data_IF_928888079840
#
_entry.id   IF_928888079840
#
_cell.length_a   1.000
_cell.length_b   1.000
_cell.length_c   1.000
_cell.angle_alpha   90.00
_cell.angle_beta   90.00
_cell.angle_gamma   90.00
#
_symmetry.space_group_name_H-M   'P 1'
#
loop_
_entity.id
_entity.type
_entity.pdbx_description
1 polymer ?
#
# COMPACT_ATOMS: atom_id res chain seq x y z
N UNK A 1 5.17 9.42 -7.89
CA UNK A 1 3.96 8.08 -8.21
C UNK A 1 3.91 6.90 -6.77
N UNK A 2 3.00 6.14 -6.32
CA UNK A 2 3.27 5.53 -5.63
C UNK A 2 2.96 4.23 -5.81
N UNK A 3 3.57 2.90 -5.26
CA UNK A 3 3.26 1.39 -5.52
C UNK A 3 2.18 1.44 -4.55
N UNK A 4 1.11 0.42 -5.40
CA UNK A 4 -0.18 0.59 -5.22
C UNK A 4 -0.26 -0.36 -4.10
N UNK A 5 0.14 -1.00 -3.44
CA UNK A 5 0.47 -1.98 -1.90
C UNK A 5 1.76 -1.72 -1.61
N UNK A 6 1.94 -0.93 -0.24
CA UNK A 6 2.67 -1.54 1.12
C UNK A 6 2.35 -0.83 2.15
N UNK A 7 3.38 -1.12 2.87
CA UNK A 7 3.39 -1.60 4.81
C UNK A 7 4.52 -0.46 5.19
N UNK A 8 3.05 0.01 6.33
CA UNK A 8 3.74 1.66 6.78
C UNK A 8 4.28 1.61 8.49
N UNK A 9 5.55 1.47 8.87
CA UNK A 9 5.51 1.38 10.31
C UNK A 9 6.47 2.79 10.72
N UNK A 10 6.08 2.95 12.13
CA UNK A 10 6.64 4.26 12.67
C UNK A 10 7.89 4.01 13.61
N UNK A 11 8.83 5.07 13.58
CA UNK A 11 10.01 4.96 14.38
C UNK A 11 9.29 5.57 16.13
N UNK A 12 9.93 4.44 16.95
CA UNK A 12 9.69 4.90 18.33
C UNK A 12 9.94 5.62 18.29
N UNK A 13 9.60 7.35 19.52
CA UNK A 13 9.79 8.76 19.37
C UNK A 13 10.61 8.29 20.58
N UNK A 14 11.09 7.50 21.31
CA UNK A 14 12.25 8.12 22.15
C UNK A 14 13.03 7.54 21.56
N UNK A 15 13.28 6.82 20.54
CA UNK A 15 14.55 6.88 19.56
C UNK A 15 14.39 7.42 18.42
N UNK A 16 13.46 8.89 18.12
CA UNK A 16 13.71 9.72 17.53
C UNK A 16 14.13 11.01 17.59
N UNK A 17 15.39 11.21 16.74
CA UNK A 17 16.45 11.89 17.44
C UNK A 17 15.98 13.62 17.36
N UNK A 18 14.92 13.81 16.36
CA UNK A 18 14.16 14.92 16.44
C UNK A 18 13.56 15.17 17.60
N UNK A 19 12.54 14.26 18.16
CA UNK A 19 12.16 14.25 19.62
C UNK A 19 13.03 14.27 20.56
N UNK A 20 14.17 13.66 20.61
CA UNK A 20 15.09 13.79 21.79
C UNK A 20 16.42 14.02 21.89
N UNK A 21 16.36 15.09 21.04
CA UNK A 21 17.95 15.83 20.75
C UNK A 21 17.24 17.31 20.41
N UNK A 22 17.39 18.42 21.45
CA UNK A 22 17.15 19.52 20.90
C UNK A 22 18.11 20.12 20.14
N UNK A 23 19.37 20.28 19.52
CA UNK A 23 20.57 20.81 18.89
C UNK A 23 20.44 20.14 17.58
N UNK A 24 20.00 18.39 17.36
CA UNK A 24 19.30 18.24 16.15
C UNK A 24 18.52 18.71 15.51
N UNK A 25 17.58 18.77 16.35
CA UNK A 25 16.32 19.46 16.20
C UNK A 25 16.47 20.63 15.51
N UNK A 26 16.97 21.60 16.54
CA UNK A 26 17.28 23.35 15.87
C UNK A 26 17.90 22.93 14.48
N UNK A 27 19.06 22.42 14.34
CA UNK A 27 19.67 21.90 13.00
C UNK A 27 18.57 21.05 12.12
N UNK A 28 17.38 20.30 12.04
CA UNK A 28 17.13 20.07 11.01
C UNK A 28 15.85 20.55 11.08
N UNK A 29 14.91 21.45 11.70
CA UNK A 29 13.78 22.26 11.32
C UNK A 29 14.15 23.15 10.35
N UNK A 30 14.56 23.68 10.22
CA UNK A 30 14.60 24.73 8.95
C UNK A 30 14.89 23.95 7.91
N UNK A 31 15.56 22.71 7.34
CA UNK A 31 15.25 22.06 6.04
C UNK A 31 13.77 21.31 6.15
N UNK A 32 13.26 21.34 6.90
CA UNK A 32 11.86 20.55 6.83
C UNK A 32 10.62 21.22 6.52
N UNK A 33 11.29 22.61 5.79
CA UNK A 33 10.18 23.68 5.16
C UNK A 33 8.89 22.94 4.32
N UNK A 34 7.96 22.83 4.71
CA UNK A 34 6.37 22.51 4.18
C UNK A 34 6.03 24.14 2.75
N UNK A 35 6.22 23.05 1.27
CA UNK A 35 5.28 24.05 0.41
C UNK A 35 4.30 25.00 1.06
N UNK A 36 4.19 25.89 1.44
CA UNK A 36 2.69 26.82 1.60
C UNK A 36 1.80 26.79 0.20
N UNK A 37 0.22 26.96 0.18
CA UNK A 37 0.09 27.83 -0.72
C UNK A 37 0.23 28.34 -1.61
N UNK A 38 1.38 28.43 -2.80
CA UNK A 38 1.59 29.13 -3.63
C UNK A 38 0.92 29.21 -4.72
N UNK A 39 -0.23 29.62 -5.00
CA UNK A 39 -0.55 29.46 -6.73
C UNK A 39 0.34 29.76 -7.91
N UNK A 40 1.37 30.47 -7.93
CA UNK A 40 2.02 30.66 -9.33
C UNK A 40 2.82 29.75 -9.68
N UNK A 41 2.38 28.99 -11.14
CA UNK A 41 2.38 27.94 -12.12
C UNK A 41 4.38 27.93 -12.22
N UNK A 42 4.92 29.69 -12.24
CA UNK A 42 6.11 29.28 -12.55
C UNK A 42 6.98 29.24 -11.90
N UNK A 43 6.88 28.96 -10.33
CA UNK A 43 7.76 28.66 -9.07
C UNK A 43 7.34 26.99 -8.64
N UNK A 44 7.03 26.38 -9.37
CA UNK A 44 6.46 24.89 -9.33
C UNK A 44 7.96 23.86 -9.41
N UNK A 45 8.95 24.16 -10.19
CA UNK A 45 9.91 23.41 -10.43
C UNK A 45 10.56 24.31 -9.52
N UNK A 46 11.58 25.36 -9.66
CA UNK A 46 12.14 26.10 -8.41
C UNK A 46 12.20 25.80 -7.21
N UNK A 47 10.91 26.08 -7.03
CA UNK A 47 10.22 25.25 -5.53
C UNK A 47 10.77 23.84 -5.27
N UNK A 48 10.20 22.82 -6.42
CA UNK A 48 10.47 22.13 -6.00
C UNK A 48 12.12 21.54 -5.87
N UNK A 49 12.95 22.61 -6.36
CA UNK A 49 14.49 22.11 -6.74
C UNK A 49 15.03 22.52 -5.26
N UNK A 50 14.60 23.78 -4.82
CA UNK A 50 14.59 24.69 -3.08
C UNK A 50 14.38 23.18 -1.95
N UNK A 51 13.39 22.83 -2.24
CA UNK A 51 13.09 21.29 -1.22
C UNK A 51 13.74 19.92 -1.05
N UNK A 52 13.85 19.52 -2.21
CA UNK A 52 14.71 18.99 -3.00
C UNK A 52 16.19 18.83 -1.99
N UNK A 53 16.64 19.85 -2.59
CA UNK A 53 18.06 20.38 -2.06
C UNK A 53 18.01 20.70 -0.48
N UNK A 54 17.61 20.86 0.37
CA UNK A 54 16.78 21.22 1.63
C UNK A 54 16.54 19.39 1.99
N UNK A 55 16.07 18.90 1.39
CA UNK A 55 15.31 17.24 2.08
C UNK A 55 17.14 16.78 2.10
N UNK A 56 17.56 16.53 0.88
CA UNK A 56 18.77 15.89 0.78
C UNK A 56 20.21 16.45 1.91
N UNK A 57 19.67 17.82 2.35
CA UNK A 57 20.35 18.22 3.56
C UNK A 57 20.34 17.48 4.52
N UNK A 58 18.76 17.47 4.89
CA UNK A 58 18.10 17.04 5.73
C UNK A 58 19.03 15.33 6.33
N UNK A 59 18.84 15.11 5.06
CA UNK A 59 19.61 13.36 4.99
C UNK A 59 20.71 13.01 5.17
N UNK A 60 21.32 13.90 4.89
CA UNK A 60 23.21 13.82 4.75
C UNK A 60 23.21 14.44 6.92
N UNK A 61 22.46 15.34 7.22
CA UNK A 61 22.06 15.71 8.92
C UNK A 61 21.54 14.67 9.78
N UNK A 62 20.77 14.02 9.04
CA UNK A 62 20.85 12.83 9.72
C UNK A 62 21.03 11.61 9.50
N UNK A 63 21.58 10.96 8.36
CA UNK A 63 22.69 10.16 8.75
C UNK A 63 23.97 10.03 8.97
N UNK A 64 24.18 11.49 9.47
CA UNK A 64 25.71 12.02 9.79
C UNK A 64 25.34 11.71 12.04
N UNK A 65 24.45 12.77 12.30
CA UNK A 65 23.71 12.48 13.77
C UNK A 65 23.41 11.15 14.16
N UNK A 66 22.80 9.78 13.26
CA UNK A 66 22.83 9.22 13.47
C UNK A 66 23.36 7.80 13.70
N UNK A 67 24.30 8.34 13.45
CA UNK A 67 26.22 7.34 13.36
C UNK A 67 26.34 7.33 15.00
N UNK A 68 26.21 8.56 15.54
CA UNK A 68 26.97 8.44 16.97
C UNK A 68 25.82 7.57 18.26
N UNK A 69 24.98 7.46 17.68
CA UNK A 69 24.03 7.01 18.14
C UNK A 69 23.49 5.35 18.03
N UNK A 70 22.88 4.34 19.13
CA UNK A 70 22.73 2.71 18.95
C UNK A 70 22.38 2.76 17.57
N UNK A 71 22.71 1.33 17.16
CA UNK A 71 22.10 0.55 15.64
C UNK A 71 20.71 0.60 15.53
N UNK A 72 19.57 0.99 14.87
CA UNK A 72 18.05 0.64 14.96
C UNK A 72 18.02 -0.56 15.08
N UNK A 73 17.19 -0.96 16.01
CA UNK A 73 17.29 -2.73 16.13
C UNK A 73 15.26 -2.38 16.35
N UNK A 74 14.97 -3.39 17.30
CA UNK A 74 13.21 -3.67 17.16
C UNK A 74 12.58 -3.02 18.03
N UNK A 75 13.35 -2.16 19.26
CA UNK A 75 13.08 -1.32 19.84
C UNK A 75 12.69 -0.11 19.40
N UNK A 76 13.27 0.37 18.17
CA UNK A 76 13.65 1.35 17.48
C UNK A 76 11.65 1.27 16.68
N UNK A 77 11.13 0.46 16.37
CA UNK A 77 9.86 0.49 16.08
C UNK A 77 9.11 0.55 17.32
N UNK A 78 8.25 1.67 16.86
CA UNK A 78 7.07 1.98 17.97
C UNK A 78 5.82 1.31 17.30
N UNK A 79 5.63 0.38 18.67
CA UNK A 79 4.39 -0.34 18.82
C UNK A 79 3.80 -0.38 19.98
N UNK A 80 2.74 1.21 20.45
CA UNK A 80 2.19 1.51 21.14
C UNK A 80 0.26 1.40 20.69
N UNK A 81 0.44 1.25 20.46
CA UNK A 81 -1.04 0.54 19.82
C UNK A 81 -1.21 0.11 18.44
N UNK A 82 -2.51 -0.40 18.03
CA UNK A 82 -2.87 -1.05 17.07
C UNK A 82 -2.72 -0.17 15.25
N UNK A 83 -2.54 1.15 15.59
CA UNK A 83 -2.38 2.33 14.45
C UNK A 83 -0.45 1.73 13.89
N UNK A 84 -0.16 0.90 15.00
CA UNK A 84 1.68 0.92 14.28
C UNK A 84 2.04 -0.07 13.37
N UNK A 85 0.67 -0.73 12.77
CA UNK A 85 0.95 -1.51 11.50
C UNK A 85 -0.40 -0.83 11.03
N UNK A 86 0.10 -0.11 9.51
CA UNK A 86 -0.92 0.10 8.25
C UNK A 86 -0.16 -0.62 7.46
N UNK A 87 -1.19 -0.65 6.50
CA UNK A 87 -1.30 -1.14 5.09
C UNK A 87 -2.04 -0.21 3.98
N UNK A 88 -1.52 0.31 3.20
CA UNK A 88 -1.97 1.60 2.44
C UNK A 88 -2.20 0.59 0.94
N UNK A 89 -3.34 0.71 0.38
CA UNK A 89 -3.77 0.90 -1.33
C UNK A 89 -4.22 1.73 -1.54
N UNK A 90 -3.12 1.54 -3.24
CA UNK A 90 -4.26 2.66 -3.89
C UNK A 90 -4.55 1.91 -5.52
N UNK A 91 -5.46 3.00 -5.83
CA UNK A 91 -6.23 2.02 -6.70
C UNK A 91 -6.45 3.55 -7.27
N UNK A 92 -5.58 3.71 -8.70
CA UNK A 92 -5.97 4.77 -9.47
C UNK A 92 -5.20 6.01 -9.15
N UNK A 93 -6.55 6.81 -8.71
CA UNK A 93 -6.35 8.18 -8.17
C UNK A 93 -7.20 8.14 -6.79
N UNK A 94 -7.11 7.08 -6.39
CA UNK A 94 -7.68 6.92 -4.77
C UNK A 94 -6.73 6.01 -4.08
N UNK A 95 -6.93 5.88 -2.35
CA UNK A 95 -5.93 5.54 -1.51
C UNK A 95 -6.86 5.13 -0.32
N UNK A 96 -6.69 3.64 0.00
CA UNK A 96 -7.13 3.11 1.11
C UNK A 96 -6.24 2.63 2.27
N UNK A 97 -6.30 3.59 3.46
CA UNK A 97 -5.67 3.40 4.33
C UNK A 97 -6.19 2.65 5.81
N UNK A 98 -5.78 1.30 6.20
CA UNK A 98 -6.06 0.51 6.63
C UNK A 98 -4.93 -0.41 7.80
N UNK A 99 -5.61 -0.27 9.29
CA UNK A 99 -5.10 -1.01 10.16
C UNK A 99 -4.56 -2.61 9.76
N UNK A 100 -3.41 -2.90 10.08
CA UNK A 100 -2.68 -4.17 9.91
C UNK A 100 -1.79 -4.14 8.84
N UNK A 101 -1.34 -5.72 8.82
CA UNK A 101 -0.53 -5.68 7.82
C UNK A 101 -1.72 -7.10 6.86
N UNK A 102 -1.99 -6.03 5.55
CA UNK A 102 -2.78 -6.84 4.75
C UNK A 102 -1.62 -7.24 3.41
N UNK A 103 -2.20 -8.36 2.71
CA UNK A 103 -1.72 -8.68 1.35
C UNK A 103 -0.23 -9.58 1.59
N UNK A 104 0.51 -9.73 0.51
CA UNK A 104 1.20 -10.66 0.86
C UNK A 104 2.58 -9.43 1.08
N UNK A 105 3.86 -10.06 0.93
CA UNK A 105 4.78 -9.07 1.87
C UNK A 105 5.12 -8.16 0.58
N UNK A 106 4.86 -6.95 0.70
CA UNK A 106 4.83 -5.68 -0.70
C UNK A 106 6.46 -5.69 -0.51
N UNK A 107 6.88 -5.16 -2.10
CA UNK A 107 7.83 -4.42 -2.71
C UNK A 107 8.41 -3.83 -1.81
N UNK A 108 8.01 -2.59 -1.14
CA UNK A 108 8.08 -1.67 -0.66
C UNK A 108 8.07 -1.48 0.95
N UNK A 109 8.73 -1.02 2.22
CA UNK A 109 8.03 -0.56 2.94
C UNK A 109 8.64 0.63 3.52
N UNK A 110 7.80 1.61 3.69
CA UNK A 110 7.45 2.57 4.46
C UNK A 110 7.65 3.03 5.92
N UNK A 111 8.98 3.38 6.29
CA UNK A 111 9.27 3.73 7.93
C UNK A 111 9.07 5.47 8.27
N UNK A 112 8.26 5.70 8.86
CA UNK A 112 7.96 7.08 9.41
C UNK A 112 8.49 7.88 10.62
N UNK A 113 9.57 8.78 10.52
CA UNK A 113 9.82 9.48 11.63
C UNK A 113 8.58 10.71 11.99
N UNK A 114 8.78 10.76 13.34
CA UNK A 114 7.72 11.87 13.15
C UNK A 114 7.64 13.65 12.55
N UNK A 115 8.91 13.72 12.25
CA UNK A 115 9.34 14.58 11.03
C UNK A 115 8.17 14.20 9.68
N UNK A 116 8.57 12.99 9.65
CA UNK A 116 7.80 12.57 7.91
C UNK A 116 5.96 11.96 8.30
N UNK A 117 5.84 11.89 9.55
CA UNK A 117 4.47 11.79 9.75
C UNK A 117 3.64 12.89 9.94
N UNK A 118 4.18 13.96 10.19
CA UNK A 118 3.88 15.42 10.10
C UNK A 118 3.53 16.33 9.33
N UNK A 119 4.66 16.20 8.36
CA UNK A 119 4.69 16.83 6.92
C UNK A 119 4.05 16.08 6.10
N UNK A 120 3.54 14.72 6.50
CA UNK A 120 2.35 14.05 5.70
C UNK A 120 0.92 14.42 5.71
N UNK A 121 0.66 14.64 7.53
CA UNK A 121 -0.51 14.94 7.82
C UNK A 121 -0.76 16.51 7.28
N UNK A 122 0.23 16.97 7.44
CA UNK A 122 -0.37 18.43 7.12
C UNK A 122 -0.24 19.46 5.96
N UNK A 123 0.24 18.61 4.90
CA UNK A 123 0.24 18.11 3.28
C UNK A 123 -0.99 17.50 2.70
N UNK A 124 -1.41 16.48 3.04
CA UNK A 124 -2.13 15.31 2.47
C UNK A 124 -3.71 15.43 3.28
N UNK A 125 -3.63 16.41 4.65
CA UNK A 125 -5.39 16.76 5.35
C UNK A 125 -5.43 18.13 5.43
N UNK A 126 -3.99 18.69 5.94
CA UNK A 126 -4.30 20.24 6.16
C UNK A 126 -4.59 21.44 5.13
N UNK A 127 -3.35 21.17 4.53
CA UNK A 127 -3.03 22.03 3.60
C UNK A 127 -3.44 21.34 2.06
N UNK A 128 -3.80 20.02 1.80
CA UNK A 128 -4.56 20.18 0.63
C UNK A 128 -5.80 20.36 0.67
N UNK A 129 -5.82 20.84 -0.98
CA UNK A 129 -7.55 21.67 -1.40
C UNK A 129 -7.88 20.57 -2.75
N UNK A 130 -8.87 19.97 -2.50
CA UNK A 130 -9.55 18.78 -3.55
C UNK A 130 -9.89 19.91 -5.07
N UNK A 131 -10.52 20.87 -4.34
CA UNK A 131 -10.84 21.71 -5.05
C UNK A 131 -9.78 22.91 -6.07
N UNK A 132 -8.21 22.60 -5.57
CA UNK A 132 -7.08 23.65 -5.85
C UNK A 132 -7.23 23.71 -7.15
N UNK A 133 -6.31 24.91 -7.42
CA UNK A 133 -5.67 24.62 -8.99
C UNK A 133 -4.45 23.25 -9.58
N UNK A 134 -4.45 22.90 -9.89
CA UNK A 134 -3.43 22.34 -11.24
C UNK A 134 -2.19 22.19 -10.47
N UNK A 135 -1.95 23.56 -10.23
CA UNK A 135 -0.50 23.72 -9.76
C UNK A 135 -0.01 23.45 -8.15
N UNK A 136 -1.10 23.73 -7.39
CA UNK A 136 -0.91 23.02 -5.98
C UNK A 136 -1.34 21.66 -5.94
N UNK A 137 -2.36 20.69 -6.80
CA UNK A 137 -1.94 19.31 -6.65
C UNK A 137 -0.31 18.61 -7.40
N UNK A 138 0.17 19.48 -8.14
CA UNK A 138 1.19 19.16 -9.27
C UNK A 138 2.44 19.38 -7.54
N UNK A 139 2.42 20.43 -7.19
CA UNK A 139 3.56 20.75 -5.92
C UNK A 139 2.92 19.39 -4.96
N UNK A 140 2.20 19.49 -4.25
CA UNK A 140 1.21 18.24 -3.46
C UNK A 140 2.42 16.89 -4.15
N UNK A 141 1.86 16.48 -5.50
CA UNK A 141 2.20 15.01 -5.82
C UNK A 141 3.83 15.36 -5.91
N UNK A 142 4.67 16.23 -6.19
CA UNK A 142 6.14 16.35 -5.88
C UNK A 142 6.63 16.16 -5.27
N UNK A 143 5.83 17.05 -4.08
CA UNK A 143 6.84 17.04 -2.39
C UNK A 143 6.44 15.61 -1.87
N UNK A 144 5.09 15.39 -1.99
CA UNK A 144 4.91 13.78 -1.43
C UNK A 144 5.67 12.54 -2.42
N UNK A 145 6.86 12.96 -3.45
CA UNK A 145 7.77 12.17 -3.82
C UNK A 145 8.74 12.16 -2.53
N UNK A 146 9.44 13.27 -2.28
CA UNK A 146 10.68 13.56 -1.52
C UNK A 146 9.75 12.56 0.01
N UNK A 147 8.45 13.01 0.42
CA UNK A 147 8.44 12.25 1.35
C UNK A 147 8.34 10.68 1.36
N UNK A 148 7.75 10.15 0.50
CA UNK A 148 8.06 8.63 -0.01
C UNK A 148 9.48 8.33 -0.04
N UNK A 149 10.29 8.95 -1.11
CA UNK A 149 11.85 8.73 -0.68
C UNK A 149 12.21 8.62 0.96
N UNK A 150 11.92 9.18 1.62
CA UNK A 150 12.73 9.66 2.79
C UNK A 150 11.84 8.22 3.76
N UNK A 151 10.71 8.15 3.85
CA UNK A 151 10.53 6.78 4.42
C UNK A 151 10.87 5.52 4.05
N UNK A 152 11.19 5.44 2.44
CA UNK A 152 11.83 4.35 1.86
C UNK A 152 13.50 3.67 2.74
N UNK A 153 13.82 5.68 2.81
CA UNK A 153 15.47 5.05 3.29
C UNK A 153 15.52 5.15 4.42
N UNK A 154 14.58 5.62 4.81
CA UNK A 154 14.56 5.16 6.83
C UNK A 154 14.15 3.62 7.00
N UNK A 155 13.34 3.00 6.49
CA UNK A 155 13.47 1.63 6.46
C UNK A 155 14.72 0.94 5.91
N UNK A 156 15.36 1.43 4.98
CA UNK A 156 16.51 0.84 4.46
C UNK A 156 17.34 0.72 5.53
N UNK A 157 17.68 1.53 6.68
CA UNK A 157 18.69 1.90 7.39
C UNK A 157 18.28 0.44 8.63
N UNK A 158 16.95 -0.18 8.48
CA UNK A 158 17.01 -1.28 9.26
C UNK A 158 17.44 -2.74 8.90
N UNK A 159 17.71 -2.73 7.46
CA UNK A 159 18.12 -3.74 6.65
C UNK A 159 19.81 -3.58 7.01
N UNK A 160 20.64 -5.04 6.42
CA UNK A 160 21.96 -5.29 6.40
C UNK A 160 22.62 -3.66 5.90
N UNK A 161 23.46 -3.52 5.76
CA UNK A 161 24.25 -2.23 4.81
C UNK A 161 24.59 -2.59 3.99
N UNK A 162 25.27 -3.72 3.36
CA UNK A 162 25.75 -4.06 2.33
C UNK A 162 24.63 -4.92 1.21
N UNK A 163 23.51 -4.63 2.03
CA UNK A 163 22.23 -5.38 0.85
C UNK A 163 21.35 -4.07 0.74
N UNK A 164 21.53 -2.73 1.25
CA UNK A 164 20.60 -1.73 1.03
C UNK A 164 20.73 -1.21 -1.01
N UNK A 165 21.83 -1.05 -1.31
CA UNK A 165 21.86 -0.74 -2.57
C UNK A 165 20.99 -1.75 -3.51
N UNK A 166 21.11 -3.00 -2.95
CA UNK A 166 19.87 -3.85 -4.19
C UNK A 166 18.79 -3.86 -3.85
N UNK A 167 18.77 -3.30 -2.73
CA UNK A 167 17.22 -3.08 -2.83
C UNK A 167 16.30 -1.43 -3.61
N UNK A 168 17.64 -0.76 -3.30
CA UNK A 168 17.44 0.36 -4.05
C UNK A 168 17.09 0.45 -5.29
N UNK A 169 18.18 -0.80 -6.38
CA UNK A 169 18.55 -1.34 -7.47
C UNK A 169 17.12 -1.84 -8.09
N UNK A 170 16.80 -2.72 -6.96
CA UNK A 170 15.45 -3.27 -7.44
C UNK A 170 14.57 -2.21 -7.41
N UNK A 171 13.63 -1.49 -6.29
CA UNK A 171 12.98 -0.33 -6.20
C UNK A 171 12.96 0.25 -7.11
N UNK A 172 13.93 1.07 -7.83
CA UNK A 172 14.13 2.07 -9.15
C UNK A 172 14.85 1.40 -10.11
N UNK A 173 14.09 0.56 -10.79
CA UNK A 173 14.87 0.37 -11.97
C UNK A 173 15.20 0.97 -13.05
N UNK A 174 15.90 0.72 -14.28
CA UNK A 174 16.11 1.66 -15.33
C UNK A 174 15.97 3.31 -15.05
N UNK A 175 15.26 4.25 -15.83
CA UNK A 175 15.32 5.64 -15.23
C UNK A 175 15.10 6.11 -13.97
N UNK A 176 14.30 4.84 -13.06
CA UNK A 176 14.29 5.23 -11.54
C UNK A 176 16.13 5.58 -11.10
N UNK A 177 16.69 4.69 -11.97
CA UNK A 177 18.04 5.27 -11.28
C UNK A 177 18.92 5.92 -11.52
N UNK A 178 18.65 6.73 -12.87
CA UNK A 178 19.21 8.16 -13.28
C UNK A 178 18.50 9.12 -12.46
N UNK A 179 17.06 8.65 -12.62
CA UNK A 179 16.06 9.98 -11.54
C UNK A 179 17.33 10.16 -9.65
N UNK A 180 17.04 8.64 -9.12
CA UNK A 180 18.04 8.53 -7.80
C UNK A 180 19.28 9.42 -7.75
N UNK A 181 20.08 8.74 -9.02
CA UNK A 181 21.26 9.64 -8.74
C UNK A 181 21.54 11.66 -8.86
N UNK A 182 20.28 11.96 -9.58
CA UNK A 182 19.86 12.85 -10.02
C UNK A 182 19.64 14.04 -8.87
N UNK A 183 18.81 13.69 -8.37
CA UNK A 183 17.91 13.95 -7.35
C UNK A 183 17.73 14.06 -6.14
N UNK A 184 18.44 12.70 -5.45
CA UNK A 184 18.46 12.49 -4.28
C UNK A 184 19.95 12.13 -3.78
N UNK A 185 19.30 12.28 -2.52
CA UNK A 185 21.20 12.01 -1.18
C UNK A 185 21.50 10.47 -1.02
N UNK A 186 22.83 10.56 -1.35
CA UNK A 186 23.10 8.62 -1.49
C UNK A 186 22.50 8.40 0.08
N UNK A 187 21.88 7.01 -0.46
CA UNK A 187 21.42 6.15 1.02
C UNK A 187 22.37 5.87 2.25
N UNK A 188 22.67 5.51 3.62
CA UNK A 188 23.19 5.25 4.29
C UNK A 188 23.50 3.35 4.02
N UNK A 189 24.78 3.06 3.45
CA UNK A 189 25.14 1.82 2.78
C UNK A 189 26.21 1.22 4.05
N UNK A 190 26.95 1.93 4.77
CA UNK A 190 27.80 1.89 5.84
C UNK A 190 27.89 1.54 7.15
N UNK A 191 26.60 2.22 7.62
CA UNK A 191 26.33 2.17 8.97
C UNK A 191 25.37 0.91 9.24
N UNK A 192 25.96 0.74 10.63
CA UNK A 192 25.22 -1.37 11.08
C UNK A 192 24.14 -1.27 11.14
N UNK A 193 23.00 -2.34 11.08
CA UNK A 193 21.95 -2.32 11.49
C UNK A 193 21.69 -3.55 13.00
N UNK A 194 20.96 -3.01 13.72
CA UNK A 194 20.76 -3.51 15.10
C UNK A 194 19.90 -4.95 15.03
N UNK A 195 19.18 -5.10 13.93
CA UNK A 195 18.29 -6.29 13.48
C UNK A 195 19.66 -7.64 12.78
N UNK A 196 19.12 -8.86 13.85
CA UNK A 196 19.96 -10.02 13.10
C UNK A 196 18.75 -10.58 11.82
N UNK A 197 18.80 -10.02 10.62
CA UNK A 197 18.25 -10.55 9.72
C UNK A 197 19.22 -11.82 8.20
N UNK A 198 18.22 -12.48 8.52
CA UNK A 198 19.08 -13.57 7.09
C UNK A 198 19.08 -12.72 5.82
N UNK A 199 20.78 -13.50 5.93
CA UNK A 199 21.27 -12.84 4.53
C UNK A 199 21.13 -12.56 3.25
N UNK A 200 20.57 -13.64 2.85
CA UNK A 200 20.06 -14.35 1.86
C UNK A 200 18.73 -13.72 1.00
N UNK A 201 17.91 -13.18 2.35
CA UNK A 201 16.65 -12.81 1.63
C UNK A 201 15.85 -11.43 2.94
N UNK A 202 17.09 -10.61 3.34
CA UNK A 202 16.90 -9.89 4.71
C UNK A 202 15.50 -9.07 5.24
N UNK A 203 14.42 -8.62 3.90
CA UNK A 203 13.12 -8.15 3.38
C UNK A 203 12.16 -9.19 3.79
N UNK A 204 12.41 -10.36 3.47
CA UNK A 204 11.35 -11.51 3.81
C UNK A 204 11.53 -11.82 5.51
N UNK A 205 12.66 -11.96 5.63
CA UNK A 205 12.92 -12.41 7.41
C UNK A 205 12.44 -11.30 8.26
N UNK A 206 12.92 -10.05 7.88
CA UNK A 206 12.13 -9.10 8.28
C UNK A 206 10.82 -9.06 8.44
N UNK A 207 10.04 -9.22 7.69
CA UNK A 207 8.70 -9.49 7.18
C UNK A 207 8.15 -10.33 8.16
N UNK A 208 8.32 -11.90 8.27
CA UNK A 208 7.94 -12.97 8.77
C UNK A 208 8.57 -12.14 10.78
N UNK A 209 9.78 -12.03 11.13
CA UNK A 209 9.94 -11.67 11.85
C UNK A 209 8.75 -10.65 12.77
N UNK A 210 8.83 -9.44 12.07
CA UNK A 210 7.76 -8.44 12.14
C UNK A 210 6.40 -8.70 12.39
N UNK A 211 6.18 -9.59 11.38
CA UNK A 211 4.38 -10.69 11.35
C UNK A 211 4.67 -11.69 13.12
N UNK A 212 5.60 -12.43 13.48
CA UNK A 212 5.69 -12.95 14.74
C UNK A 212 5.68 -11.70 15.90
N UNK A 213 6.51 -10.86 15.47
CA UNK A 213 6.94 -10.14 17.09
C UNK A 213 5.50 -9.38 17.54
N UNK A 214 4.83 -8.54 16.13
CA UNK A 214 3.53 -7.76 16.79
C UNK A 214 2.26 -8.67 16.16
N UNK A 215 2.29 -10.16 16.20
CA UNK A 215 0.97 -10.29 15.84
C UNK A 215 -0.24 -10.01 16.44
N UNK A 216 -0.18 -10.04 17.81
CA UNK A 216 -1.23 -9.36 18.34
C UNK A 216 -1.29 -7.73 18.69
N UNK A 217 -0.77 -7.13 17.81
CA UNK A 217 -0.76 -5.92 17.41
C UNK A 217 -1.54 -5.40 16.10
N UNK A 218 -0.74 -6.38 15.15
CA UNK A 218 -1.12 -6.47 13.80
C UNK A 218 -3.36 -6.65 13.76
N UNK A 219 -4.24 -5.18 13.72
CA UNK A 219 -5.70 -5.55 13.61
C UNK A 219 -5.58 -6.93 12.99
N UNK A 220 -5.41 -6.66 11.59
CA UNK A 220 -5.77 -7.60 10.43
C UNK A 220 -4.99 -8.75 10.25
N UNK A 221 -4.78 -9.80 11.16
CA UNK A 221 -4.35 -11.19 10.73
C UNK A 221 -4.78 -11.74 9.32
N UNK A 222 -3.84 -11.81 8.56
CA UNK A 222 -4.44 -12.22 6.75
C UNK A 222 -4.13 -13.78 6.55
N UNK A 223 -5.01 -14.89 6.91
CA UNK A 223 -4.59 -15.85 6.52
C UNK A 223 -4.87 -16.89 5.30
N UNK A 224 -5.76 -15.27 4.53
CA UNK A 224 -5.84 -15.08 3.10
C UNK A 224 -4.93 -15.07 1.88
N UNK A 225 -4.30 -14.20 2.35
CA UNK A 225 -3.40 -13.57 1.28
C UNK A 225 -1.89 -14.32 1.36
N UNK A 226 -1.67 -14.83 2.54
CA UNK A 226 -0.09 -15.16 2.99
C UNK A 226 -0.36 -16.34 3.66
N UNK A 227 -1.35 -17.26 3.07
CA UNK A 227 -1.37 -19.01 3.70
C UNK A 227 -0.28 -19.85 3.30
N UNK A 228 0.16 -20.57 4.12
CA UNK A 228 1.19 -21.55 4.07
C UNK A 228 1.20 -22.57 4.45
N UNK A 229 0.06 -23.07 5.26
CA UNK A 229 -0.73 -23.90 5.60
C UNK A 229 -1.87 -24.72 5.35
N UNK A 230 -2.75 -25.46 5.73
CA UNK A 230 -4.03 -26.97 5.22
C UNK A 230 -5.01 -25.63 5.69
N UNK A 231 -5.25 -24.42 6.25
CA UNK A 231 -6.26 -24.03 6.87
C UNK A 231 -5.94 -22.38 6.21
N UNK A 232 -6.50 -21.58 5.18
CA UNK A 232 -6.29 -20.52 4.77
C UNK A 232 -7.55 -19.63 5.16
N UNK A 233 -8.07 -19.30 6.00
CA UNK A 233 -9.02 -18.89 6.18
C UNK A 233 -9.19 -18.23 7.79
N UNK A 234 -10.04 -17.44 8.58
CA UNK A 234 -9.87 -16.65 9.55
C UNK A 234 -11.02 -17.68 10.60
N UNK A 235 -10.19 -17.39 11.75
CA UNK A 235 -10.56 -18.43 13.31
C UNK A 235 -11.98 -17.55 13.47
N UNK A 236 -12.87 -18.45 13.89
CA UNK A 236 -14.21 -18.35 14.55
C UNK A 236 -15.52 -17.37 13.80
N UNK A 237 -15.12 -17.56 12.60
CA UNK A 237 -16.62 -17.12 11.43
C UNK A 237 -17.26 -18.70 10.63
N UNK A 238 -18.30 -17.95 10.35
CA UNK A 238 -19.17 -19.55 9.38
C UNK A 238 -17.95 -20.69 9.07
N UNK A 239 -18.58 -21.93 8.92
CA UNK A 239 -17.52 -22.86 8.61
C UNK A 239 -18.18 -22.40 6.77
N UNK A 240 -19.20 -22.27 6.07
CA UNK A 240 -19.09 -22.22 4.96
C UNK A 240 -18.51 -20.56 4.42
N UNK A 241 -17.71 -19.54 5.37
CA UNK A 241 -16.95 -18.65 5.28
C UNK A 241 -15.72 -18.91 5.10
N UNK A 242 -15.49 -20.14 6.22
CA UNK A 242 -13.72 -20.74 6.28
C UNK A 242 -13.71 -21.48 4.57
N UNK A 243 -14.72 -22.16 4.21
CA UNK A 243 -14.26 -22.70 2.83
C UNK A 243 -14.45 -21.21 1.65
N UNK A 244 -15.09 -20.75 1.68
CA UNK A 244 -15.19 -19.36 0.95
C UNK A 244 -13.70 -18.67 0.65
N UNK A 245 -12.98 -18.62 2.03
CA UNK A 245 -11.74 -17.57 2.16
C UNK A 245 -10.85 -18.83 1.78
N UNK A 246 -11.13 -20.00 2.19
CA UNK A 246 -9.93 -20.97 1.56
C UNK A 246 -9.70 -21.26 0.14
N UNK A 247 -11.11 -21.28 -0.78
CA UNK A 247 -10.94 -21.58 -1.84
C UNK A 247 -10.65 -20.11 -2.55
N UNK A 248 -10.78 -19.05 -1.86
CA UNK A 248 -10.30 -17.64 -2.44
C UNK A 248 -8.85 -17.58 -2.62
N UNK A 249 -8.17 -17.89 -1.13
CA UNK A 249 -6.50 -17.97 -1.03
C UNK A 249 -6.00 -18.53 -2.55
N UNK A 250 -6.36 -19.13 -3.08
CA UNK A 250 -5.64 -19.68 -4.16
C UNK A 250 -5.61 -19.12 -5.63
N UNK A 251 -6.28 -17.52 -5.30
CA UNK A 251 -6.15 -16.64 -6.43
C UNK A 251 -5.04 -15.63 -5.90
N UNK A 252 -4.71 -15.88 -4.72
CA UNK A 252 -3.45 -14.66 -3.90
C UNK A 252 -1.83 -15.87 -3.91
N UNK A 253 -1.23 -15.08 -3.77
CA UNK A 253 0.03 -14.89 -3.76
C UNK A 253 0.82 -15.89 -5.10
N UNK A 254 -0.02 -15.59 -6.42
CA UNK A 254 0.69 -15.63 -7.51
C UNK A 254 0.49 -14.51 -8.46
N UNK A 255 1.67 -14.26 -9.34
CA UNK A 255 1.93 -13.39 -10.04
C UNK A 255 0.93 -13.34 -11.71
N UNK A 256 0.53 -12.46 -12.09
CA UNK A 256 -0.30 -12.09 -13.17
C UNK A 256 0.69 -13.25 -14.12
N UNK A 257 1.64 -13.76 -14.56
CA UNK A 257 2.51 -14.68 -15.35
C UNK A 257 2.10 -15.95 -15.22
N UNK A 258 1.58 -16.00 -13.80
CA UNK A 258 0.78 -17.79 -13.42
C UNK A 258 -0.72 -17.33 -13.22
N UNK A 259 -1.18 -16.52 -13.17
CA UNK A 259 -2.28 -16.22 -13.00
C UNK A 259 -3.10 -15.12 -14.04
N UNK A 260 -3.50 -15.66 -15.41
CA UNK A 260 -3.74 -15.01 -16.40
C UNK A 260 -4.97 -14.14 -16.41
N UNK A 261 -5.89 -14.30 -15.63
CA UNK A 261 -6.65 -13.41 -15.57
C UNK A 261 -6.85 -12.33 -14.70
N UNK A 262 -5.55 -11.83 -13.88
CA UNK A 262 -5.40 -11.07 -13.29
C UNK A 262 -4.97 -10.01 -14.32
N UNK A 263 -4.72 -9.98 -15.04
CA UNK A 263 -4.93 -8.84 -16.89
C UNK A 263 -6.51 -8.59 -16.81
N UNK A 264 -7.10 -8.84 -16.72
CA UNK A 264 -8.27 -8.60 -17.02
C UNK A 264 -9.22 -7.98 -15.53
N UNK A 265 -8.61 -8.38 -14.57
CA UNK A 265 -9.56 -7.63 -13.23
C UNK A 265 -9.50 -5.88 -12.98
N UNK A 266 -10.51 -5.47 -12.95
CA UNK A 266 -10.20 -4.15 -12.48
C UNK A 266 -9.71 -3.98 -11.15
N UNK A 267 -9.22 -2.72 -11.12
CA UNK A 267 -8.13 -2.21 -9.86
C UNK A 267 -8.81 -2.85 -8.46
N UNK A 268 -10.09 -2.61 -8.35
CA UNK A 268 -10.88 -2.77 -6.88
C UNK A 268 -12.34 -3.57 -7.31
N UNK A 269 -12.13 -4.54 -7.61
CA UNK A 269 -13.47 -5.46 -7.79
C UNK A 269 -14.54 -5.61 -6.40
N UNK A 270 -15.02 -5.76 -6.21
CA UNK A 270 -16.02 -6.15 -4.71
C UNK A 270 -16.77 -7.63 -4.76
N UNK A 271 -16.39 -8.58 -4.01
CA UNK A 271 -17.41 -9.91 -3.79
C UNK A 271 -18.72 -10.42 -2.71
N UNK A 272 -19.46 -10.16 -3.24
CA UNK A 272 -20.80 -10.15 -2.68
C UNK A 272 -20.99 -11.46 -2.65
N UNK A 273 -20.74 -11.63 -1.32
CA UNK A 273 -20.45 -13.41 -1.16
C UNK A 273 -21.75 -13.60 0.05
N UNK A 274 -23.03 -14.87 -0.32
CA UNK A 274 -23.85 -14.57 0.57
C UNK A 274 -24.32 -16.66 1.20
N UNK A 275 -23.77 -16.73 2.44
CA UNK A 275 -24.61 -18.24 2.17
C UNK A 275 -25.35 -18.49 2.27
N UNK A 276 -26.05 -19.84 2.81
CA UNK A 276 -27.39 -20.61 2.56
C UNK A 276 -28.07 -19.90 3.81
N UNK A 277 -27.52 -19.62 5.02
CA UNK A 277 -28.18 -19.15 6.55
C UNK A 277 -28.83 -17.62 5.73
N UNK A 278 -28.14 -16.71 4.73
CA UNK A 278 -28.81 -15.59 4.70
C UNK A 278 -27.75 -14.95 5.29
N UNK A 279 -26.52 -15.12 5.99
CA UNK A 279 -25.18 -14.25 6.21
C UNK A 279 -24.50 -13.92 5.13
N UNK A 280 -24.56 -12.63 5.26
CA UNK A 280 -23.37 -12.05 3.52
C UNK A 280 -22.16 -11.44 4.24
N UNK A 281 -20.90 -11.58 3.59
CA UNK A 281 -19.61 -11.23 3.91
C UNK A 281 -19.62 -10.33 2.15
N UNK A 282 -19.06 -9.28 2.23
CA UNK A 282 -18.03 -8.80 0.97
C UNK A 282 -16.52 -8.53 1.29
N UNK A 283 -16.01 -8.68 -0.21
CA UNK A 283 -14.35 -8.80 0.05
C UNK A 283 -14.05 -8.01 -1.19
N UNK A 284 -12.77 -7.47 -0.83
CA UNK A 284 -12.58 -6.68 -2.09
C UNK A 284 -11.60 -7.48 -2.96
N UNK A 285 -11.05 -7.99 -3.82
CA UNK A 285 -10.39 -8.22 -4.63
C UNK A 285 -9.69 -7.12 -5.25
N UNK A 286 -8.43 -6.80 -4.80
CA UNK A 286 -8.08 -5.47 -5.08
C UNK A 286 -6.10 -6.03 -5.91
N UNK A 287 -6.32 -5.43 -7.57
CA UNK A 287 -5.15 -6.08 -8.27
C UNK A 287 -4.04 -4.78 -8.11
N UNK A 288 -3.22 -4.95 -7.59
CA UNK A 288 -1.84 -4.36 -7.14
C UNK A 288 -1.21 -4.41 -8.55
N UNK A 289 -0.89 -3.18 -9.06
CA UNK A 289 -0.16 -3.46 -10.68
C UNK A 289 1.47 -2.95 -9.87
N UNK A 290 2.23 -3.72 -10.69
CA UNK A 290 3.83 -3.68 -10.24
C UNK A 290 4.17 -2.45 -11.87
N UNK A 291 5.32 -1.90 -10.61
CA UNK A 291 5.95 -0.82 -12.06
C UNK A 291 7.57 -1.18 -11.73
N UNK A 292 8.08 -1.21 -12.83
CA UNK A 292 9.75 -1.08 -12.49
C UNK A 292 10.30 0.30 -11.61
N UNK A 293 9.26 1.05 -11.65
CA UNK A 293 10.00 2.47 -10.70
C UNK A 293 8.69 3.29 -10.40
N UNK A 294 8.22 4.20 -9.43
CA UNK A 294 7.71 4.96 -9.55
C UNK A 294 8.08 6.36 -9.19
N UNK A 295 9.28 6.69 -9.66
CA UNK A 295 10.13 8.14 -9.25
C UNK A 295 9.70 9.33 -10.00
N UNK A 296 8.75 8.82 -11.38
CA UNK A 296 8.25 10.02 -11.93
C UNK A 296 6.80 10.20 -11.77
N UNK A 297 6.22 11.33 -11.68
CA UNK A 297 4.92 12.11 -12.18
C UNK A 297 3.66 11.09 -13.14
N UNK A 298 4.43 11.55 -14.22
CA UNK A 298 4.15 11.20 -15.82
C UNK A 298 4.71 9.73 -16.35
N UNK A 299 3.72 9.03 -17.25
CA UNK A 299 4.43 7.95 -17.93
C UNK A 299 4.44 6.66 -17.30
N UNK A 300 3.19 6.50 -16.61
CA UNK A 300 3.65 5.83 -15.66
C UNK A 300 3.15 3.79 -16.10
N UNK A 301 2.80 4.14 -17.52
CA UNK A 301 2.62 3.48 -18.56
C UNK A 301 4.07 2.33 -19.12
N UNK A 302 5.33 3.50 -19.02
CA UNK A 302 6.12 2.78 -19.88
C UNK A 302 6.71 2.23 -18.18
N UNK A 303 6.57 2.17 -17.46
CA UNK A 303 6.82 1.40 -16.73
C UNK A 303 6.14 -0.06 -15.86
N UNK A 304 5.27 0.51 -16.38
CA UNK A 304 4.55 -0.59 -16.16
C UNK A 304 4.37 -2.46 -16.24
N UNK A 305 4.43 -3.06 -15.33
CA UNK A 305 5.69 -4.63 -15.51
C UNK A 305 4.22 -5.65 -15.22
N UNK A 306 3.19 -6.08 -16.36
CA UNK A 306 1.41 -6.71 -16.18
C UNK A 306 2.18 -7.97 -15.39
N UNK A 307 3.09 -8.56 -15.94
CA UNK A 307 3.62 -10.00 -15.52
C UNK A 307 3.61 -9.78 -14.40
N UNK A 308 4.31 -9.13 -13.47
CA UNK A 308 4.06 -8.77 -11.54
C UNK A 308 3.18 -9.02 -10.97
N UNK A 309 1.82 -8.19 -11.65
CA UNK A 309 0.64 -8.13 -11.23
C UNK A 309 0.39 -9.07 -10.02
N UNK A 310 -0.39 -8.66 -8.97
CA UNK A 310 -0.89 -9.94 -7.51
C UNK A 310 -2.21 -9.24 -7.53
N UNK A 311 -2.64 -9.76 -6.95
CA UNK A 311 -4.18 -9.99 -6.22
C UNK A 311 -4.03 -9.86 -4.70
N UNK A 312 -4.83 -9.23 -4.05
CA UNK A 312 -5.05 -8.75 -2.58
C UNK A 312 -6.54 -8.90 -2.11
N UNK A 313 -6.84 -10.26 -1.44
CA UNK A 313 -8.10 -10.31 -0.76
C UNK A 313 -8.08 -9.94 0.32
N UNK A 314 -9.31 -9.03 0.94
CA UNK A 314 -9.17 -8.59 2.16
C UNK A 314 -11.16 -8.48 2.37
N UNK A 315 -11.35 -8.92 4.01
CA UNK A 315 -13.01 -8.92 4.32
C UNK A 315 -12.90 -7.59 4.78
N UNK A 316 -13.90 -6.95 3.75
CA UNK A 316 -14.12 -6.03 3.94
C UNK A 316 -14.79 -4.78 2.35
N UNK A 317 -15.12 -3.80 2.96
CA UNK A 317 -14.49 -2.70 1.77
C UNK A 317 -13.97 -1.84 1.72
N UNK A 318 -12.86 -1.90 0.59
CA UNK A 318 -11.41 -1.59 0.73
C UNK A 318 -11.24 -0.48 -0.56
N UNK A 319 -12.37 0.62 -1.01
CA UNK A 319 -11.94 1.23 -2.09
C UNK A 319 -13.35 2.05 -1.97
N UNK A 320 -13.50 3.57 -1.70
CA UNK A 320 -14.43 4.08 -1.93
C UNK A 320 -14.92 4.55 -3.64
N UNK A 321 -14.50 3.78 -4.52
CA UNK A 321 -14.39 3.64 -5.90
C UNK A 321 -14.59 1.44 -6.54
N UNK A 322 -15.42 1.89 -6.32
CA UNK A 322 -16.15 0.12 -6.43
C UNK A 322 -15.73 0.11 -8.12
N UNK A 323 -14.97 -0.66 -9.04
CA UNK A 323 -14.90 -0.79 -10.35
C UNK A 323 -15.79 -1.77 -10.62
N UNK A 324 -16.45 -2.85 -10.12
CA UNK A 324 -17.04 -4.17 -10.59
C UNK A 324 -17.64 -4.79 -9.50
N UNK A 325 -18.76 -5.46 -9.72
CA UNK A 325 -19.39 -6.49 -8.20
C UNK A 325 -19.36 -7.82 -9.26
N UNK A 326 -18.93 -8.76 -7.97
CA UNK A 326 -19.42 -9.91 -8.54
C UNK A 326 -20.75 -10.29 -7.54
N UNK A 327 -21.42 -10.85 -7.91
CA UNK A 327 -22.33 -11.74 -6.65
C UNK A 327 -22.73 -12.90 -6.84
N UNK A 328 -22.35 -13.53 -5.68
CA UNK A 328 -22.33 -15.50 -5.50
C UNK A 328 -22.30 -15.83 -4.83
N UNK A 329 -23.27 -17.15 -4.70
CA UNK A 329 -23.59 -17.81 -3.08
C UNK A 329 -22.23 -18.69 -2.92
N UNK A 330 -21.94 -19.01 -1.36
CA UNK A 330 -21.01 -19.31 -1.12
C UNK A 330 -20.34 -20.49 -1.62
N UNK A 331 -21.41 -21.47 -1.48
CA UNK A 331 -21.19 -22.97 -2.38
C UNK A 331 -20.50 -22.70 -3.74
N UNK A 332 -20.86 -21.92 -4.74
CA UNK A 332 -20.67 -21.80 -6.08
C UNK A 332 -18.88 -20.83 -6.16
N UNK A 333 -18.02 -19.85 -5.00
CA UNK A 333 -16.87 -20.00 -4.83
C UNK A 333 -16.03 -20.64 -5.41
N UNK A 334 -15.84 -21.79 -5.01
CA UNK A 334 -15.01 -22.80 -5.54
C UNK A 334 -15.16 -23.19 -7.00
N UNK A 335 -15.98 -22.62 -7.87
CA UNK A 335 -16.49 -22.82 -9.30
C UNK A 335 -15.50 -21.41 -10.07
N UNK A 336 -16.59 -20.15 -9.07
CA UNK A 336 -15.74 -19.03 -9.29
C UNK A 336 -14.27 -18.96 -9.39
N UNK A 337 -13.47 -19.54 -8.52
CA UNK A 337 -12.06 -19.63 -8.35
C UNK A 337 -11.49 -20.49 -9.38
N UNK A 338 -12.03 -21.97 -9.53
CA UNK A 338 -12.00 -22.15 -10.54
C UNK A 338 -11.72 -21.80 -12.23
N UNK A 339 -12.84 -21.06 -12.36
CA UNK A 339 -12.93 -20.19 -13.60
C UNK A 339 -12.04 -19.22 -13.58
N UNK A 340 -11.59 -18.42 -12.63
CA UNK A 340 -10.76 -17.38 -12.44
C UNK A 340 -9.28 -18.03 -13.15
N UNK A 341 -8.78 -19.42 -12.27
CA UNK A 341 -7.77 -19.87 -12.22
C UNK A 341 -7.35 -20.37 -13.64
N UNK A 342 -8.23 -20.56 -15.19
CA UNK A 342 -8.27 -21.51 -16.17
C UNK A 342 -8.91 -19.72 -17.17
N UNK A 343 -9.02 -18.97 -16.56
CA UNK A 343 -9.51 -17.68 -17.39
C UNK A 343 -7.81 -17.13 -17.68
N UNK A 344 -7.73 -17.07 -19.00
CA UNK A 344 -6.24 -17.04 -19.57
C UNK A 344 -6.43 -15.82 -20.83
N UNK A 345 -7.70 -15.22 -21.21
CA UNK A 345 -8.37 -14.53 -21.98
C UNK A 345 -9.46 -13.80 -21.56
N UNK A 346 -9.89 -12.33 -22.27
CA UNK A 346 -11.01 -11.99 -22.14
C UNK A 346 -12.07 -12.72 -22.36
N UNK A 347 -12.12 -13.48 -23.71
CA UNK A 347 -13.68 -13.87 -23.57
C UNK A 347 -13.94 -15.05 -22.61
N UNK A 348 -12.75 -15.84 -22.04
CA UNK A 348 -13.10 -16.84 -20.78
C UNK A 348 -13.77 -15.80 -19.15
N UNK A 349 -12.75 -14.82 -19.34
CA UNK A 349 -13.23 -14.02 -18.53
C UNK A 349 -14.60 -13.70 -18.72
N UNK A 350 -15.23 -12.94 -19.58
CA UNK A 350 -16.79 -12.63 -19.64
C UNK A 350 -17.30 -13.75 -19.49
N UNK A 351 -17.17 -14.94 -19.84
CA UNK A 351 -17.69 -16.13 -18.99
C UNK A 351 -17.92 -16.15 -18.02
N UNK A 352 -17.24 -16.05 -16.90
CA UNK A 352 -17.41 -15.36 -15.44
C UNK A 352 -18.17 -14.08 -14.92
N UNK A 353 -18.17 -13.35 -15.85
CA UNK A 353 -18.72 -11.79 -15.51
C UNK A 353 -20.04 -12.08 -16.02
N UNK A 354 -20.83 -13.17 -17.14
CA UNK A 354 -21.76 -13.39 -17.24
C UNK A 354 -22.61 -14.51 -16.21
N UNK A 355 -22.12 -14.93 -15.70
CA UNK A 355 -22.75 -15.71 -14.65
C UNK A 355 -23.04 -15.24 -12.99
N UNK A 356 -21.34 -14.52 -12.80
CA UNK A 356 -21.36 -14.09 -11.41
C UNK A 356 -21.61 -12.13 -11.16
N UNK A 357 -21.39 -11.72 -12.45
CA UNK A 357 -20.88 -10.21 -13.19
C UNK A 357 -22.22 -9.77 -12.52
N UNK A 358 -22.11 -7.95 -12.22
CA UNK A 358 -23.36 -7.67 -11.86
C UNK A 358 -22.66 -6.30 -12.87
N UNK A 359 -23.35 -6.14 -13.85
CA UNK A 359 -22.90 -5.06 -14.76
C UNK A 359 -24.22 -3.67 -14.87
N UNK A 360 -23.96 -2.90 -15.29
CA UNK A 360 -25.18 -1.93 -14.81
C UNK A 360 -26.47 -1.99 -15.51
N UNK A 361 -26.61 -2.69 -16.22
CA UNK A 361 -27.65 -2.99 -16.71
C UNK A 361 -28.50 -4.26 -16.11
N UNK A 362 -28.03 -5.10 -15.11
CA UNK A 362 -28.53 -5.78 -14.32
C UNK A 362 -30.10 -5.19 -13.15
N UNK A 363 -30.77 -6.17 -13.70
CA UNK A 363 -32.12 -5.13 -12.99
C UNK A 363 -31.83 -4.92 -11.57
N UNK A 364 -31.34 -5.80 -10.84
CA UNK A 364 -31.06 -5.36 -9.25
C UNK A 364 -29.19 -4.69 -8.88
N UNK A 365 -28.62 -3.82 -9.86
CA UNK A 365 -27.12 -3.40 -9.75
C UNK A 365 -27.58 -2.41 -8.68
N UNK A 366 -28.62 -1.49 -8.53
CA UNK A 366 -28.55 -0.40 -7.06
C UNK A 366 -28.52 -1.22 -6.05
N UNK A 367 -29.47 -2.22 -5.93
CA UNK A 367 -29.47 -3.27 -4.79
C UNK A 367 -28.06 -3.78 -4.42
N UNK A 368 -27.06 -4.02 -5.34
CA UNK A 368 -26.54 -4.72 -4.74
C UNK A 368 -25.30 -3.59 -4.64
N UNK A 369 -25.43 -2.67 -5.51
CA UNK A 369 -24.22 -1.57 -5.47
C UNK A 369 -24.40 -0.52 -3.69
N UNK A 370 -26.12 -0.54 -3.32
CA UNK A 370 -26.17 0.15 -2.44
C UNK A 370 -25.74 -0.46 -1.01
N UNK A 371 -25.56 -2.09 -1.22
CA UNK A 371 -25.49 -2.88 -0.19
C UNK A 371 -24.28 -3.44 0.34
N UNK A 372 -23.09 -2.57 -0.79
CA UNK A 372 -21.82 -2.30 -0.19
C UNK A 372 -21.56 -1.19 0.83
N UNK A 373 -22.47 -0.03 1.05
CA UNK A 373 -22.50 0.96 1.57
C UNK A 373 -22.84 0.04 3.36
N UNK A 374 -23.95 -0.47 2.91
CA UNK A 374 -24.77 -1.12 4.21
C UNK A 374 -23.95 -2.09 4.80
N UNK A 375 -23.20 -2.48 4.19
CA UNK A 375 -22.32 -3.61 4.63
C UNK A 375 -21.30 -2.65 5.83
N UNK A 376 -20.42 -1.47 5.30
CA UNK A 376 -19.38 -0.77 5.79
C UNK A 376 -20.28 -0.31 6.99
N UNK A 377 -21.62 0.58 7.00
CA UNK A 377 -22.57 0.80 7.66
C UNK A 377 -22.83 -0.19 9.07
N UNK A 378 -23.26 -1.70 8.79
CA UNK A 378 -22.96 -2.46 9.48
C UNK A 378 -21.53 -3.02 10.06
N UNK A 379 -20.52 -3.13 9.56
CA UNK A 379 -19.46 -3.88 10.22
C UNK A 379 -18.42 -2.61 10.22
N UNK A 380 -18.48 -1.48 9.76
CA UNK A 380 -17.51 -0.33 10.42
C UNK A 380 -18.25 1.00 10.08
N UNK A 381 -19.18 1.25 11.24
CA UNK A 381 -19.72 2.51 11.35
C UNK A 381 -18.84 3.81 10.89
N UNK A 382 -17.94 4.31 11.56
CA UNK A 382 -17.30 5.15 11.47
C UNK A 382 -16.72 5.27 9.96
N UNK A 383 -16.66 4.63 9.52
CA UNK A 383 -15.88 4.56 7.82
C UNK A 383 -16.90 4.50 7.07
N UNK A 384 -18.39 4.91 7.25
CA UNK A 384 -19.51 4.80 6.62
C UNK A 384 -20.01 6.11 5.82
N UNK A 385 -19.70 6.03 4.21
CA UNK A 385 -19.81 6.78 3.26
C UNK A 385 -20.67 6.58 2.28
N UNK A 386 -20.92 7.71 1.19
CA UNK A 386 -20.97 7.19 0.00
C UNK A 386 -20.25 6.30 -1.14
N UNK A 387 -20.13 5.23 -1.54
CA UNK A 387 -19.28 4.58 -2.70
C UNK A 387 -19.75 5.35 -3.95
N UNK A 388 -18.94 5.84 -4.76
CA UNK A 388 -19.15 6.63 -6.03
C UNK A 388 -18.61 5.59 -6.94
N UNK A 389 -19.91 5.41 -7.88
CA UNK A 389 -19.91 4.51 -9.08
C UNK A 389 -19.19 4.96 -10.39
N UNK A 390 -18.95 6.50 -10.30
CA UNK A 390 -18.19 6.95 -11.74
C UNK A 390 -16.67 6.22 -12.12
N UNK A 391 -16.53 5.53 -11.52
CA UNK A 391 -15.14 4.32 -12.06
C UNK A 391 -15.61 3.19 -12.11
N UNK A 392 -17.15 2.42 -11.87
CA UNK A 392 -17.44 1.61 -12.28
C UNK A 392 -17.72 0.95 -13.76
N UNK A 393 -16.91 -0.24 -14.31
CA UNK A 393 -16.36 -0.67 -15.25
C UNK A 393 -17.77 -1.26 -15.83
N UNK A 394 -17.70 -0.91 -17.39
CA UNK A 394 -18.67 -1.82 -18.15
C UNK A 394 -17.77 -3.31 -18.81
N UNK A 395 -17.67 -3.94 -18.04
CA UNK A 395 -16.83 -5.46 -18.86
C UNK A 395 -18.44 -5.71 -19.34
#
# INVERSE_FOLDING_TARGET
>A
MIRDNFWTLFQDPDHDLYITDARYRGQATPLLAMPGQNDDVGSVLSLWLAYRDKRNQYEALRRDSYADVPPPSWSSLWAGNDNALLTIFRHFDSAAVTKGLIGEVPQTMWLFDYPLLERTYYQLAVNFDVFGNVSHQAQTRLYFDLIRNGAEQNFLRLMPADTRDDFMDDWYQNSGKLKLWLDYEAIDDDKPSGLHLDEKDPKRDFANQLLTRYGNLNASPDPINRCTGAYCSRDGIDPALQDVEQALSRLTSRPAAGLKVIDQLPEATMLRIETASGKRVVYSLLRNRAHSNVAFLLGEAYRYQPGLDTVTIYPGVLSSYPNFIFNLPAQEVPAFVAAMENAKDAKRFEKIVDRWGVRRSHPLFWQYFHDLSQYIRETTPVEEGVLDMNRYENL
#
